data_IF_742215473034
#
_entry.id   IF_742215473034
#
_cell.length_a   1.000
_cell.length_b   1.000
_cell.length_c   1.000
_cell.angle_alpha   90.00
_cell.angle_beta   90.00
_cell.angle_gamma   90.00
#
_symmetry.space_group_name_H-M   'P 1'
#
loop_
_entity.id
_entity.type
_entity.pdbx_description
1 polymer ?
#
# COMPACT_ATOMS: atom_id res chain seq x y z
N UNK A 1 -22.50 -2.94 15.59
CA UNK A 1 -22.41 -4.15 14.36
C UNK A 1 -21.28 -4.83 13.85
N UNK A 2 -21.19 -5.81 13.67
CA UNK A 2 -20.18 -6.51 12.96
C UNK A 2 -19.97 -6.33 11.68
N UNK A 3 -19.11 -5.32 10.97
CA UNK A 3 -19.09 -5.21 9.53
C UNK A 3 -17.54 -5.80 9.15
N UNK A 4 -18.65 -6.69 8.06
CA UNK A 4 -18.05 -8.06 8.12
C UNK A 4 -17.30 -7.33 6.17
N UNK A 5 -15.64 -7.82 6.26
CA UNK A 5 -15.42 -7.50 4.96
C UNK A 5 -15.12 -7.98 3.81
N UNK A 6 -15.73 -8.16 2.35
CA UNK A 6 -15.65 -9.09 1.98
C UNK A 6 -14.67 -8.80 0.91
N UNK A 7 -13.80 -10.04 0.27
CA UNK A 7 -12.65 -10.12 -0.58
C UNK A 7 -12.71 -10.72 -1.78
N UNK A 8 -12.67 -10.41 -3.00
CA UNK A 8 -12.28 -11.14 -4.30
C UNK A 8 -11.17 -11.02 -5.20
N UNK A 9 -11.11 -12.20 -5.27
CA UNK A 9 -9.08 -12.54 -5.94
C UNK A 9 -9.12 -13.23 -7.54
N UNK A 10 -8.58 -12.81 -8.09
CA UNK A 10 -8.52 -13.42 -9.20
C UNK A 10 -7.09 -14.14 -9.68
N UNK A 11 -7.29 -15.29 -9.16
CA UNK A 11 -6.01 -16.08 -9.13
C UNK A 11 -5.51 -16.22 -10.80
N UNK A 12 -6.00 -16.09 -11.72
CA UNK A 12 -5.55 -16.29 -13.36
C UNK A 12 -4.65 -15.01 -13.23
N UNK A 13 -4.91 -13.31 -13.16
CA UNK A 13 -4.51 -12.84 -13.76
C UNK A 13 -3.88 -12.06 -12.03
N UNK A 14 -3.06 -12.44 -11.75
CA UNK A 14 -1.64 -11.90 -10.30
C UNK A 14 -2.01 -12.19 -9.28
N UNK A 15 -3.20 -13.08 -8.94
CA UNK A 15 -3.81 -12.76 -7.49
C UNK A 15 -4.44 -11.75 -7.35
N UNK A 16 -4.95 -10.83 -8.43
CA UNK A 16 -5.23 -9.45 -7.83
C UNK A 16 -6.36 -9.95 -6.75
N UNK A 17 -6.67 -8.45 -6.37
CA UNK A 17 -8.18 -8.69 -5.41
C UNK A 17 -8.88 -7.51 -6.17
N UNK A 18 -9.63 -8.16 -6.87
CA UNK A 18 -11.20 -7.64 -7.52
C UNK A 18 -12.02 -6.76 -7.16
N UNK A 19 -12.22 -7.20 -5.61
CA UNK A 19 -12.86 -6.55 -4.72
C UNK A 19 -13.06 -6.82 -3.77
N UNK A 20 -12.59 -5.65 -2.69
CA UNK A 20 -12.93 -5.29 -1.33
C UNK A 20 -13.76 -4.41 -0.91
N UNK A 21 -15.22 -5.24 -0.26
CA UNK A 21 -16.38 -4.58 -0.11
C UNK A 21 -16.95 -4.37 1.76
N UNK A 22 -17.48 -4.00 2.09
CA UNK A 22 -18.25 -3.58 3.31
C UNK A 22 -19.66 -3.81 2.64
N UNK A 23 -20.69 -3.57 3.54
CA UNK A 23 -22.30 -3.64 2.94
C UNK A 23 -22.38 -3.04 1.81
N UNK A 24 -22.09 -1.87 2.23
CA UNK A 24 -22.38 -0.13 1.43
C UNK A 24 -21.47 -0.05 0.38
N UNK A 25 -20.64 -0.27 0.39
CA UNK A 25 -19.00 0.15 -0.23
C UNK A 25 -18.11 -0.62 -1.24
N UNK A 26 -18.01 -0.79 -2.35
CA UNK A 26 -16.83 -1.04 -2.58
C UNK A 26 -16.17 -0.26 -2.28
N UNK A 27 -14.55 -0.44 -1.81
CA UNK A 27 -13.62 0.34 -1.39
C UNK A 27 -11.98 -0.18 -2.70
N UNK A 28 -12.30 -0.45 -3.46
CA UNK A 28 -11.25 -0.54 -4.42
C UNK A 28 -11.94 0.04 -5.45
N UNK A 29 -10.85 0.79 -6.05
CA UNK A 29 -10.71 1.48 -7.43
C UNK A 29 -10.64 0.86 -8.65
N UNK A 30 -11.20 1.21 -9.38
CA UNK A 30 -11.03 0.05 -10.70
C UNK A 30 -11.08 0.93 -12.19
N UNK A 31 -10.74 0.42 -13.10
CA UNK A 31 -10.66 1.04 -14.41
C UNK A 31 -10.93 -0.02 -15.96
N UNK A 32 -11.32 -0.08 -16.81
CA UNK A 32 -11.33 -0.37 -17.80
C UNK A 32 -9.35 -1.28 -18.01
N UNK A 33 -9.04 -2.34 -18.39
CA UNK A 33 -7.84 -2.10 -18.98
C UNK A 33 -7.46 -3.69 -18.76
N UNK A 34 -8.42 -4.24 -20.35
CA UNK A 34 -8.17 -5.11 -21.15
C UNK A 34 -6.66 -5.74 -21.25
N UNK A 35 -5.82 -5.22 -21.53
CA UNK A 35 -4.66 -5.57 -22.13
C UNK A 35 -3.95 -6.46 -20.48
N UNK A 36 -4.75 -6.17 -19.37
CA UNK A 36 -4.60 -6.57 -18.11
C UNK A 36 -4.46 -8.12 -18.39
N UNK A 37 -5.55 -8.40 -19.23
CA UNK A 37 -6.35 -10.04 -18.96
C UNK A 37 -4.92 -11.14 -20.00
N UNK A 38 -3.89 -10.52 -20.64
CA UNK A 38 -2.92 -10.74 -21.68
C UNK A 38 -1.55 -10.53 -20.93
N UNK A 39 -1.50 -10.06 -19.86
CA UNK A 39 -0.27 -9.86 -19.10
C UNK A 39 0.60 -10.56 -18.90
N UNK A 40 1.63 -11.09 -19.04
CA UNK A 40 2.90 -11.85 -18.49
C UNK A 40 3.84 -10.99 -17.92
N UNK A 41 4.82 -12.22 -16.86
CA UNK A 41 5.76 -11.27 -16.33
C UNK A 41 6.95 -11.27 -17.25
N UNK A 42 7.10 -9.45 -16.86
CA UNK A 42 8.51 -8.96 -17.45
C UNK A 42 7.66 -7.38 -18.40
N UNK A 43 6.73 -7.61 -18.34
CA UNK A 43 5.66 -6.97 -19.10
C UNK A 43 5.43 -5.52 -18.33
N UNK A 44 5.63 -4.34 -19.26
CA UNK A 44 5.16 -3.05 -18.44
C UNK A 44 3.66 -3.29 -17.43
N UNK A 45 3.70 -2.63 -16.11
CA UNK A 45 2.87 -2.56 -15.35
C UNK A 45 1.51 -1.96 -16.01
N UNK A 46 0.27 -2.97 -16.03
CA UNK A 46 -0.89 -2.23 -15.97
C UNK A 46 -1.50 -1.92 -15.07
N UNK A 47 -2.10 -1.00 -14.82
CA UNK A 47 -2.82 -0.41 -13.88
C UNK A 47 -3.90 -0.71 -14.23
N UNK A 48 -4.84 -1.78 -13.64
CA UNK A 48 -6.23 -2.14 -13.84
C UNK A 48 -7.20 -1.87 -12.32
N UNK A 49 -6.95 -0.78 -11.53
CA UNK A 49 -7.22 -1.08 -10.22
C UNK A 49 -6.86 -2.09 -9.42
N UNK A 50 -7.79 -1.75 -8.52
CA UNK A 50 -7.43 -3.46 -7.22
C UNK A 50 -6.76 -3.62 -6.77
N UNK A 51 -6.14 -4.32 -5.76
CA UNK A 51 -5.11 -4.87 -5.00
C UNK A 51 -4.11 -5.68 -5.80
N UNK A 52 -3.03 -5.21 -5.86
CA UNK A 52 -1.87 -5.86 -6.53
C UNK A 52 -0.83 -6.32 -5.53
N UNK A 53 -0.26 -7.77 -5.61
CA UNK A 53 0.91 -7.86 -4.40
C UNK A 53 2.24 -7.83 -5.22
N UNK A 54 3.03 -6.69 -4.94
CA UNK A 54 4.55 -6.05 -5.37
C UNK A 54 5.31 -6.67 -4.69
N UNK A 55 5.86 -7.53 -5.39
CA UNK A 55 7.49 -8.45 -4.86
C UNK A 55 8.08 -9.08 -6.11
N UNK A 56 9.30 -8.74 -6.14
CA UNK A 56 10.43 -8.24 -4.73
C UNK A 56 10.43 -6.81 -4.78
N UNK A 57 9.64 -5.90 -5.58
CA UNK A 57 9.95 -4.32 -5.68
C UNK A 57 8.34 -3.77 -6.19
N UNK A 58 8.29 -2.51 -5.85
CA UNK A 58 7.08 -2.05 -6.38
C UNK A 58 7.62 -1.27 -7.40
N UNK A 59 8.72 -0.26 -7.34
CA UNK A 59 9.38 0.17 -8.67
C UNK A 59 11.06 -0.66 -9.05
N UNK A 60 11.42 -0.04 -10.08
CA UNK A 60 12.30 -0.65 -10.57
C UNK A 60 11.66 -1.82 -12.16
N UNK A 61 12.81 -2.84 -12.58
CA UNK A 61 12.79 -3.54 -13.62
C UNK A 61 12.73 -4.95 -13.12
N UNK A 62 11.20 -5.72 -13.40
CA UNK A 62 10.34 -5.24 -13.89
C UNK A 62 9.47 -4.30 -12.67
N UNK A 63 8.70 -3.39 -13.18
CA UNK A 63 7.97 -2.40 -12.30
C UNK A 63 6.77 -3.23 -11.45
N UNK A 64 6.22 -3.11 -10.64
CA UNK A 64 5.87 -3.54 -9.61
C UNK A 64 6.12 -5.74 -8.83
N UNK A 65 6.98 -5.32 -9.88
CA UNK A 65 8.19 -7.34 -9.28
C UNK A 65 7.45 -7.85 -10.00
N UNK A 66 7.46 -9.06 -9.62
CA UNK A 66 7.40 -10.80 -10.76
C UNK A 66 5.77 -11.56 -10.99
N UNK A 67 5.15 -10.77 -9.54
CA UNK A 67 4.10 -11.45 -9.48
C UNK A 67 2.97 -11.11 -9.89
N UNK A 68 2.72 -9.62 -9.70
CA UNK A 68 1.24 -9.05 -10.65
C UNK A 68 1.04 -9.38 -11.70
N UNK A 69 1.63 -9.88 -12.78
CA UNK A 69 0.92 -10.59 -14.14
C UNK A 69 0.95 -12.36 -13.74
N UNK A 70 1.51 -13.16 -12.99
CA UNK A 70 1.75 -14.75 -12.98
C UNK A 70 0.33 -14.94 -12.24
N UNK A 71 0.18 -16.33 -13.03
CA UNK A 71 -0.65 -16.89 -12.19
C UNK A 71 -0.89 -17.51 -11.29
N UNK A 72 -1.52 -17.62 -10.40
CA UNK A 72 -1.74 -18.09 -8.72
C UNK A 72 -2.02 -19.29 -8.72
N UNK A 73 -1.56 -20.49 -8.34
CA UNK A 73 -2.36 -21.64 -8.30
C UNK A 73 -3.40 -21.86 -6.91
N UNK A 74 -4.34 -22.66 -6.83
CA UNK A 74 -5.23 -22.99 -5.18
C UNK A 74 -5.06 -24.52 -4.99
N UNK A 75 -4.18 -24.57 -3.36
CA UNK A 75 -4.09 -25.65 -2.56
C UNK A 75 -5.29 -25.09 -1.01
N UNK A 76 -6.29 -26.14 -1.85
CA UNK A 76 -7.36 -25.77 -0.50
C UNK A 76 -7.60 -24.16 -0.54
N UNK A 77 -7.63 -23.53 0.90
CA UNK A 77 -8.21 -21.96 0.90
C UNK A 77 -6.46 -21.18 0.77
N UNK A 78 -5.56 -21.66 0.74
CA UNK A 78 -4.04 -21.04 0.63
C UNK A 78 -3.92 -20.89 -1.34
N UNK A 79 -3.43 -19.52 -1.15
CA UNK A 79 -3.00 -19.35 -2.95
C UNK A 79 -1.85 -19.06 -2.69
N UNK A 80 -0.97 -19.78 -4.26
CA UNK A 80 0.44 -19.76 -4.28
C UNK A 80 0.88 -19.27 -5.65
N UNK A 81 2.08 -18.64 -5.43
CA UNK A 81 3.09 -17.89 -6.51
C UNK A 81 4.45 -18.42 -6.62
N UNK A 82 5.07 -19.16 -7.86
CA UNK A 82 5.91 -19.22 -7.92
C UNK A 82 6.48 -18.27 -8.64
N UNK A 83 7.48 -17.53 -8.13
CA UNK A 83 8.86 -16.85 -9.11
C UNK A 83 9.87 -17.60 -9.03
N UNK A 84 10.95 -17.20 -10.02
CA UNK A 84 12.20 -17.57 -10.18
C UNK A 84 13.03 -17.66 -8.82
N UNK A 85 13.07 -16.81 -8.32
CA UNK A 85 13.71 -16.73 -6.57
C UNK A 85 13.37 -16.91 -5.33
N UNK A 86 11.74 -16.83 -5.58
CA UNK A 86 10.69 -17.58 -4.13
C UNK A 86 9.43 -17.68 -4.52
N UNK A 87 8.96 -18.41 -3.17
CA UNK A 87 7.60 -18.61 -3.46
C UNK A 87 6.92 -17.89 -2.95
N UNK A 88 5.30 -16.49 -3.12
CA UNK A 88 4.84 -16.55 -2.23
C UNK A 88 3.21 -17.37 -1.81
N UNK A 89 2.87 -17.27 -0.96
CA UNK A 89 1.47 -17.89 -0.73
C UNK A 89 0.54 -16.77 0.40
N UNK A 90 -0.71 -17.34 0.16
CA UNK A 90 -1.59 -15.99 0.54
C UNK A 90 -2.72 -16.78 1.30
N UNK A 91 -3.30 -17.22 2.24
CA UNK A 91 -4.52 -17.20 2.95
C UNK A 91 -5.60 -16.64 3.12
N UNK A 92 -6.72 -16.07 2.38
CA UNK A 92 -7.66 -15.06 2.80
C UNK A 92 -8.62 -15.31 3.58
N UNK A 93 -9.13 -14.85 4.91
CA UNK A 93 -10.16 -14.96 5.71
C UNK A 93 -11.10 -14.29 6.24
N UNK A 94 -12.02 -14.25 6.26
CA UNK A 94 -13.36 -13.22 6.89
C UNK A 94 -13.00 -13.84 8.59
N UNK A 95 -13.12 -12.61 9.24
CA UNK A 95 -13.24 -12.59 10.78
C UNK A 95 -14.57 -11.77 11.50
N UNK A 96 -14.71 -11.72 12.47
CA UNK A 96 -15.87 -11.23 13.06
C UNK A 96 -15.73 -9.53 12.62
N UNK A 97 -14.99 -8.95 12.52
CA UNK A 97 -14.44 -7.43 12.80
C UNK A 97 -13.89 -6.92 11.55
N UNK A 98 -14.28 -7.82 10.47
CA UNK A 98 -13.57 -7.46 8.92
C UNK A 98 -13.10 -8.80 8.08
N UNK A 99 -11.83 -8.69 7.64
CA UNK A 99 -10.45 -9.43 6.79
C UNK A 99 -9.72 -9.43 7.63
N UNK A 100 -8.85 -10.64 7.24
CA UNK A 100 -7.63 -10.99 7.83
C UNK A 100 -6.68 -11.97 6.41
N UNK A 101 -5.25 -11.52 6.03
CA UNK A 101 -4.74 -12.04 4.79
C UNK A 101 -3.18 -12.35 5.58
N UNK A 102 -3.16 -13.75 5.77
CA UNK A 102 -2.13 -14.28 6.13
C UNK A 102 -1.18 -14.98 4.69
N UNK A 103 -0.10 -14.06 5.41
CA UNK A 103 1.26 -14.46 4.01
C UNK A 103 2.26 -15.16 4.02
N UNK A 104 2.78 -16.01 3.23
CA UNK A 104 4.24 -16.56 3.51
C UNK A 104 5.44 -16.35 2.83
N UNK A 105 6.30 -15.99 2.71
CA UNK A 105 7.49 -16.08 1.69
C UNK A 105 8.75 -17.06 1.83
N UNK A 106 8.57 -18.05 1.31
CA UNK A 106 9.80 -18.92 1.32
C UNK A 106 10.58 -18.70 -0.23
N UNK A 107 12.33 -18.15 0.39
CA UNK A 107 13.28 -18.07 -0.78
C UNK A 107 14.81 -18.75 0.37
N UNK A 108 16.02 -18.48 -0.39
CA UNK A 108 17.40 -18.28 0.18
C UNK A 108 17.27 -17.64 1.54
N UNK A 109 17.81 -17.63 2.28
CA UNK A 109 18.40 -17.22 3.24
C UNK A 109 18.89 -16.20 3.28
N UNK A 110 18.73 -14.54 3.12
CA UNK A 110 19.47 -13.69 3.45
C UNK A 110 18.58 -12.75 1.71
N UNK A 111 17.55 -13.16 1.28
CA UNK A 111 16.51 -12.82 0.31
C UNK A 111 16.31 -11.48 0.29
N UNK A 112 16.34 -10.36 -0.36
CA UNK A 112 16.05 -9.33 0.37
C UNK A 112 15.10 -8.93 -0.60
N UNK A 113 13.84 -8.39 0.07
CA UNK A 113 12.89 -7.63 -1.09
C UNK A 113 11.85 -6.81 -0.55
N UNK A 114 10.96 -6.07 -1.15
CA UNK A 114 9.75 -5.06 -0.60
C UNK A 114 9.28 -5.94 -1.35
N UNK A 115 7.73 -6.19 -0.34
CA UNK A 115 6.19 -6.11 -0.74
C UNK A 115 5.49 -5.43 -0.44
N UNK A 116 4.55 -5.26 -1.09
CA UNK A 116 3.55 -4.18 -0.88
C UNK A 116 2.35 -5.04 -1.81
N UNK A 117 1.21 -4.80 -0.54
CA UNK A 117 -0.15 -4.91 -1.08
C UNK A 117 -0.80 -3.53 -1.93
N UNK A 118 -0.50 -3.18 -3.10
CA UNK A 118 -0.24 -2.19 -3.76
C UNK A 118 -2.09 -1.76 -4.07
N UNK A 119 -3.10 -1.76 -3.16
CA UNK A 119 -4.57 -1.23 -3.05
C UNK A 119 -4.33 -0.01 -3.46
N UNK A 120 -5.44 0.16 -4.74
CA UNK A 120 -5.86 1.28 -5.50
C UNK A 120 -7.54 1.89 -4.22
N UNK A 121 -7.57 2.53 -3.61
CA UNK A 121 -9.18 2.53 -3.22
C UNK A 121 -9.92 4.03 -4.01
N UNK A 122 -11.30 3.51 -4.34
CA UNK A 122 -11.81 4.19 -4.62
C UNK A 122 -12.29 5.06 -3.61
N UNK A 123 -11.76 6.57 -3.52
CA UNK A 123 -12.12 7.71 -1.93
C UNK A 123 -12.67 8.85 -2.60
N UNK A 124 -13.43 9.55 -2.39
CA UNK A 124 -14.17 10.81 -2.88
C UNK A 124 -12.59 11.65 -2.23
N UNK A 125 -13.32 13.06 -2.89
CA UNK A 125 -12.07 14.07 -2.64
C UNK A 125 -12.25 14.35 -1.16
N UNK A 126 -13.27 14.29 -0.10
CA UNK A 126 -13.13 14.86 0.95
C UNK A 126 -12.71 13.73 2.50
N UNK A 127 -12.15 12.99 1.35
CA UNK A 127 -11.72 11.54 2.20
C UNK A 127 -10.32 11.53 3.35
N UNK A 128 -9.80 11.62 4.38
CA UNK A 128 -9.02 11.76 5.09
C UNK A 128 -8.58 10.28 5.65
N UNK A 129 -6.90 10.42 5.54
CA UNK A 129 -5.73 9.00 5.90
C UNK A 129 -5.70 9.52 7.13
N UNK A 130 -5.42 8.58 8.36
CA UNK A 130 -5.26 8.82 9.64
C UNK A 130 -4.00 7.65 9.60
N UNK A 131 -3.02 7.96 10.45
CA UNK A 131 -1.56 7.17 10.57
C UNK A 131 -0.91 7.92 12.00
N UNK A 132 0.19 7.18 12.51
CA UNK A 132 0.70 7.98 13.45
C UNK A 132 1.65 9.24 13.37
N UNK A 133 0.86 10.22 14.33
CA UNK A 133 1.27 11.75 14.10
C UNK A 133 3.09 11.60 14.24
N UNK A 134 3.82 12.55 13.25
CA UNK A 134 4.93 12.37 13.50
C UNK A 134 5.91 11.23 12.74
N UNK A 135 5.29 10.25 12.29
CA UNK A 135 5.70 9.25 11.76
C UNK A 135 6.50 9.87 10.63
N UNK A 136 8.24 9.48 10.48
CA UNK A 136 9.07 9.66 9.76
C UNK A 136 8.23 8.97 8.23
N UNK A 137 7.89 10.07 7.33
CA UNK A 137 7.37 10.26 5.75
C UNK A 137 8.73 10.75 4.53
N UNK A 138 9.21 9.38 3.82
CA UNK A 138 9.70 9.64 3.30
C UNK A 138 8.99 10.35 2.42
N UNK A 139 9.25 11.38 1.05
CA UNK A 139 8.70 12.05 -0.10
C UNK A 139 9.51 11.23 -1.23
N UNK A 140 9.17 10.86 -2.96
CA UNK A 140 9.86 10.06 -4.02
C UNK A 140 9.72 11.74 -5.37
N UNK A 141 10.63 11.77 -5.73
CA UNK A 141 10.74 12.67 -6.65
C UNK A 141 9.47 13.53 -7.38
N UNK A 142 8.79 13.14 -7.65
CA UNK A 142 7.03 13.76 -7.83
C UNK A 142 6.37 14.44 -7.00
N UNK A 143 6.82 14.73 -5.51
CA UNK A 143 6.51 15.33 -4.65
C UNK A 143 7.46 16.63 -5.15
N UNK A 144 8.72 17.09 -6.03
CA UNK A 144 9.49 18.04 -6.33
C UNK A 144 8.52 19.68 -6.67
N UNK A 145 7.69 19.58 -7.71
CA UNK A 145 7.03 20.32 -7.76
C UNK A 145 6.30 20.93 -6.54
N UNK A 146 5.95 20.44 -5.81
CA UNK A 146 5.42 20.84 -4.36
C UNK A 146 5.90 21.06 -3.31
N UNK A 147 6.95 20.89 -2.88
CA UNK A 147 7.64 21.22 -2.05
C UNK A 147 8.83 21.61 -2.42
N UNK A 148 8.77 23.22 -2.80
CA UNK A 148 9.66 24.51 -2.90
C UNK A 148 11.51 24.12 -3.38
N UNK A 149 12.04 25.04 -3.75
CA UNK A 149 12.85 25.15 -5.00
C UNK A 149 14.18 24.12 -4.11
N UNK A 150 14.12 23.06 -3.29
CA UNK A 150 15.21 22.58 -2.77
C UNK A 150 15.22 21.37 -2.75
N UNK A 151 14.85 20.12 -3.66
CA UNK A 151 14.93 19.02 -3.94
C UNK A 151 16.76 18.58 -3.90
N UNK A 152 17.22 17.95 -3.41
CA UNK A 152 18.43 17.96 -3.60
C UNK A 152 18.63 16.80 -4.22
N UNK A 153 20.02 17.04 -5.36
CA UNK A 153 20.09 16.49 -6.48
C UNK A 153 20.51 15.13 -5.83
N UNK A 154 19.97 14.21 -6.86
CA UNK A 154 20.43 12.75 -6.76
C UNK A 154 20.09 12.02 -5.60
N UNK A 155 19.13 12.92 -4.70
CA UNK A 155 18.31 12.31 -3.95
C UNK A 155 17.02 11.24 -4.03
N UNK A 156 17.30 10.08 -3.19
CA UNK A 156 15.96 9.35 -4.03
C UNK A 156 14.76 9.67 -3.43
N UNK A 157 15.02 9.81 -1.95
CA UNK A 157 13.82 10.87 -1.33
C UNK A 157 14.07 11.98 -0.64
N UNK A 158 13.28 12.74 0.04
CA UNK A 158 13.25 13.61 1.22
C UNK A 158 12.52 13.17 2.48
N UNK A 159 13.16 13.54 3.86
CA UNK A 159 12.25 13.12 4.91
C UNK A 159 11.56 14.25 5.59
N UNK A 160 10.36 14.31 6.06
CA UNK A 160 9.78 15.20 6.78
C UNK A 160 9.12 14.13 7.93
N UNK A 161 7.68 14.48 8.53
CA UNK A 161 7.02 14.23 8.73
C UNK A 161 5.41 14.12 9.09
N UNK A 162 4.75 12.62 9.05
CA UNK A 162 3.57 12.73 8.59
C UNK A 162 2.15 13.93 9.43
N UNK A 163 1.50 14.65 9.37
CA UNK A 163 0.43 14.34 8.07
C UNK A 163 1.06 15.44 7.28
N UNK A 164 2.08 15.94 7.37
CA UNK A 164 2.55 17.54 6.54
C UNK A 164 3.90 17.38 6.05
N UNK A 165 4.44 16.43 5.58
CA UNK A 165 5.87 16.32 5.19
C UNK A 165 6.46 17.72 4.35
N UNK A 166 7.01 18.70 5.36
CA UNK A 166 8.18 19.61 4.28
C UNK A 166 6.21 20.56 4.01
N UNK A 167 5.35 20.32 4.68
CA UNK A 167 4.11 21.47 4.58
C UNK A 167 3.08 20.94 3.15
N UNK A 168 3.56 19.59 2.86
CA UNK A 168 2.41 19.04 1.57
C UNK A 168 1.39 18.44 2.80
N UNK A 169 -0.24 18.44 2.10
CA UNK A 169 -0.76 17.90 3.23
C UNK A 169 -1.03 16.43 3.10
N UNK A 170 -0.53 15.51 2.84
CA UNK A 170 -0.48 14.02 2.50
C UNK A 170 -1.99 13.31 3.05
N UNK A 171 -2.41 13.58 3.98
CA UNK A 171 -3.12 13.20 4.92
C UNK A 171 -4.92 13.90 4.25
N UNK A 172 -5.05 14.47 3.51
CA UNK A 172 -6.19 15.18 2.56
C UNK A 172 -6.02 15.24 0.94
N UNK A 173 -6.96 14.30 0.33
CA UNK A 173 -6.64 14.23 -1.08
C UNK A 173 -7.40 15.67 -2.12
N UNK A 174 -8.39 15.85 -1.34
CA UNK A 174 -8.87 16.78 -2.46
C UNK A 174 -9.51 17.05 -4.16
N UNK A 175 -9.95 17.67 -4.21
CA UNK A 175 -10.73 17.68 -6.10
C UNK A 175 -8.65 17.48 -6.49
N UNK A 176 -8.92 16.87 -8.19
CA UNK A 176 -8.25 17.04 -8.90
C UNK A 176 -7.40 17.95 -9.15
N UNK A 177 -6.28 18.07 -8.81
CA UNK A 177 -5.20 19.36 -8.88
C UNK A 177 -3.79 19.17 -10.32
N UNK A 178 -4.14 17.85 -10.79
CA UNK A 178 -2.97 17.78 -12.06
C UNK A 178 -1.95 16.87 -11.11
N UNK A 179 -2.10 16.64 -9.81
CA UNK A 179 -0.34 16.21 -9.33
C UNK A 179 -0.27 14.35 -8.87
N UNK A 180 0.66 14.15 -8.79
CA UNK A 180 0.76 12.74 -8.55
C UNK A 180 2.15 12.50 -7.08
N UNK A 181 1.91 11.75 -6.31
CA UNK A 181 2.77 11.93 -5.12
C UNK A 181 2.95 10.80 -4.64
N UNK A 182 4.71 9.97 -4.55
CA UNK A 182 4.46 9.01 -3.91
C UNK A 182 5.03 9.24 -2.28
N UNK A 183 4.93 8.76 -1.53
CA UNK A 183 4.81 8.46 -0.35
C UNK A 183 5.38 7.28 0.44
N UNK A 184 6.15 7.25 1.17
CA UNK A 184 6.55 6.29 2.49
C UNK A 184 6.33 6.38 3.76
N UNK A 185 4.86 6.40 4.58
CA UNK A 185 5.33 6.61 6.08
C UNK A 185 5.57 5.28 6.99
N UNK A 186 6.19 5.31 7.82
CA UNK A 186 6.92 4.61 9.00
C UNK A 186 6.26 4.28 10.01
N UNK A 187 5.19 3.41 9.50
CA UNK A 187 3.54 2.98 10.41
C UNK A 187 3.13 2.13 10.20
N UNK A 188 2.76 0.94 10.65
CA UNK A 188 2.32 -0.53 10.28
C UNK A 188 0.41 -0.02 10.03
N UNK A 189 0.07 1.17 11.02
CA UNK A 189 -1.22 0.89 10.70
C UNK A 189 -1.94 2.62 9.95
N UNK A 190 -2.68 2.18 9.04
CA UNK A 190 -3.27 3.49 8.18
C UNK A 190 -5.31 3.28 8.35
N UNK A 191 -5.44 4.07 9.06
CA UNK A 191 -7.13 4.59 8.62
C UNK A 191 -7.70 5.35 7.70
N UNK A 192 -8.15 4.65 6.85
CA UNK A 192 -8.84 5.92 5.78
C UNK A 192 -10.57 5.87 6.65
N UNK A 193 -10.84 7.63 6.44
CA UNK A 193 -12.18 7.90 6.79
C UNK A 193 -12.92 8.55 5.32
N UNK A 194 -13.87 7.75 4.77
CA UNK A 194 -14.72 8.48 3.79
C UNK A 194 -16.11 9.12 4.09
N UNK A 195 -16.56 10.19 4.65
CA UNK A 195 -17.85 10.24 4.68
C UNK A 195 -17.88 9.57 6.25
N UNK A 196 -19.47 8.38 6.52
CA UNK A 196 -18.97 7.87 7.55
C UNK A 196 -18.69 6.56 7.43
N UNK A 197 -17.64 6.12 6.27
CA UNK A 197 -17.28 4.73 5.69
C UNK A 197 -15.89 4.50 6.64
N UNK A 198 -14.97 3.60 6.91
CA UNK A 198 -14.03 3.92 7.84
C UNK A 198 -13.09 2.50 7.21
N UNK A 199 -12.42 2.07 6.53
CA UNK A 199 -11.64 1.18 6.38
C UNK A 199 -9.98 1.18 7.43
N UNK A 200 -9.57 0.20 8.04
CA UNK A 200 -8.46 0.30 8.81
C UNK A 200 -7.53 -0.77 8.14
N UNK A 201 -6.16 -0.58 7.32
CA UNK A 201 -5.14 -1.56 7.21
C UNK A 201 -3.95 -1.60 8.32
N UNK A 202 -3.66 -2.58 9.01
CA UNK A 202 -3.07 -2.85 9.76
C UNK A 202 -1.90 -4.09 9.29
N UNK A 203 -0.54 -3.88 9.64
CA UNK A 203 0.34 -4.99 8.62
C UNK A 203 1.36 -5.60 10.18
N UNK A 204 1.28 -6.49 10.26
CA UNK A 204 2.10 -7.43 10.95
C UNK A 204 3.19 -8.12 10.39
N UNK A 205 4.41 -8.03 11.21
CA UNK A 205 5.75 -8.68 10.63
C UNK A 205 6.47 -8.86 11.98
N UNK A 206 7.11 -9.22 12.13
CA UNK A 206 8.21 -9.79 13.30
C UNK A 206 9.56 -9.35 12.60
N UNK A 207 10.05 -8.53 13.67
CA UNK A 207 11.37 -8.41 13.31
C UNK A 207 12.28 -7.89 11.91
N UNK A 208 11.01 -6.83 11.04
CA UNK A 208 10.72 -7.00 9.17
C UNK A 208 10.80 -5.18 9.51
N UNK A 209 10.54 -4.39 8.27
CA UNK A 209 10.95 -3.31 8.31
C UNK A 209 8.94 -2.92 7.81
N UNK A 210 8.55 -2.52 8.68
CA UNK A 210 7.01 -2.30 7.89
C UNK A 210 6.57 -0.80 7.66
N UNK A 211 5.85 -0.35 6.91
CA UNK A 211 5.81 0.97 6.14
C UNK A 211 3.86 1.11 5.37
N UNK A 212 3.36 2.34 5.60
CA UNK A 212 2.51 1.96 5.05
C UNK A 212 3.03 3.04 3.63
N UNK A 213 2.89 2.37 2.44
CA UNK A 213 2.94 3.62 1.04
C UNK A 213 2.06 4.36 0.85
N UNK A 214 2.43 5.46 0.45
CA UNK A 214 0.64 6.31 -0.48
C UNK A 214 1.03 6.90 -1.60
N UNK A 215 0.34 6.63 -2.51
CA UNK A 215 0.27 7.30 -3.97
C UNK A 215 -0.72 8.28 -4.76
N UNK A 216 -0.88 9.37 -4.16
CA UNK A 216 -2.13 10.47 -4.69
C UNK A 216 -1.41 10.90 -5.97
N UNK A 217 -2.65 10.28 -6.64
CA UNK A 217 -2.53 10.54 -7.87
C UNK A 217 -4.54 11.44 -8.20
N UNK A 218 -3.90 12.70 -8.15
CA UNK A 218 -5.43 13.66 -8.91
C UNK A 218 -5.52 14.19 -10.12
N UNK A 219 -5.14 12.99 -11.26
CA UNK A 219 -5.01 13.77 -12.14
C UNK A 219 -3.68 13.66 -12.37
N UNK A 220 -2.67 13.55 -11.87
CA UNK A 220 -1.51 14.06 -12.56
C UNK A 220 -0.59 12.75 -13.28
N UNK A 221 -0.71 11.48 -13.44
CA UNK A 221 -0.50 10.35 -13.72
C UNK A 221 -1.60 9.16 -14.70
N UNK A 222 -1.53 8.46 -15.34
CA UNK A 222 0.16 8.72 -16.72
C UNK A 222 0.09 9.49 -16.61
N UNK A 223 1.03 10.14 -18.04
CA UNK A 223 1.02 10.98 -19.19
C UNK A 223 0.76 10.65 -20.21
N UNK A 224 -0.18 10.69 -21.58
CA UNK A 224 -1.12 11.68 -21.70
C UNK A 224 -2.36 11.43 -21.32
N UNK A 225 -2.59 10.53 -20.54
CA UNK A 225 -4.06 10.24 -20.27
C UNK A 225 -4.28 10.24 -18.96
N UNK A 226 -4.33 11.23 -17.83
CA UNK A 226 -4.08 10.76 -16.33
C UNK A 226 -5.41 10.72 -15.74
N UNK A 227 -5.59 9.86 -14.60
CA UNK A 227 -6.80 9.84 -14.09
C UNK A 227 -6.49 9.59 -12.41
N UNK A 228 -7.72 10.08 -12.06
CA UNK A 228 -7.22 10.24 -10.21
C UNK A 228 -7.16 8.15 -9.91
N UNK A 229 -6.16 8.28 -8.98
CA UNK A 229 -6.01 7.12 -7.95
C UNK A 229 -5.64 7.07 -6.64
N UNK A 230 -5.88 6.86 -5.40
CA UNK A 230 -5.22 7.06 -4.35
C UNK A 230 -4.93 5.43 -3.31
N UNK A 231 -3.37 5.11 -3.76
CA UNK A 231 -3.03 4.05 -3.16
C UNK A 231 -2.68 4.07 -1.74
N UNK A 232 -3.15 3.04 -0.71
CA UNK A 232 -2.68 3.08 0.63
C UNK A 232 -2.05 1.73 0.36
N UNK A 233 -1.01 1.73 0.82
CA UNK A 233 -0.61 0.20 0.31
C UNK A 233 0.64 -0.12 1.71
N UNK A 234 0.12 -0.88 2.45
CA UNK A 234 0.53 -2.02 3.38
C UNK A 234 2.17 -2.49 3.08
N UNK A 235 2.96 -2.46 4.03
CA UNK A 235 4.33 -2.61 3.16
C UNK A 235 5.19 -3.31 3.80
N UNK A 236 6.22 -4.62 3.65
CA UNK A 236 7.09 -4.72 3.98
C UNK A 236 8.53 -4.27 3.42
N UNK A 237 9.10 -3.06 3.90
CA UNK A 237 10.16 -2.24 3.42
C UNK A 237 9.89 -0.93 3.87
N UNK A 238 10.71 0.28 3.17
CA UNK A 238 10.58 1.51 3.27
C UNK A 238 10.99 2.49 1.91
N UNK A 239 11.38 2.03 1.22
CA UNK A 239 11.47 2.27 0.00
C UNK A 239 10.52 1.61 -1.31
N UNK A 240 10.09 2.24 -2.53
CA UNK A 240 9.63 1.47 -3.41
C UNK A 240 10.30 1.06 -4.17
N UNK A 241 12.03 1.38 -4.65
CA UNK A 241 12.79 0.37 -5.21
C UNK A 241 13.60 -0.49 -4.26
N UNK A 242 13.49 -1.78 -4.74
CA UNK A 242 14.65 -2.17 -3.90
C UNK A 242 16.34 -1.88 -3.91
N UNK A 243 16.04 -1.32 -5.28
CA UNK A 243 17.22 -0.98 -5.62
C UNK A 243 18.03 0.49 -4.90
N UNK A 244 16.97 0.84 -4.36
CA UNK A 244 17.49 2.02 -3.52
C UNK A 244 17.31 1.55 -2.00
N UNK A 245 16.82 0.44 -1.95
CA UNK A 245 16.69 0.09 -0.08
C UNK A 245 18.14 -0.21 0.72
N UNK A 246 18.50 0.86 1.26
CA UNK A 246 19.36 0.79 2.81
C UNK A 246 19.47 -0.55 3.69
N UNK A 247 20.48 -0.87 4.28
CA UNK A 247 20.65 -1.88 5.31
C UNK A 247 18.73 -2.76 5.63
N UNK A 248 18.33 -1.63 6.26
CA UNK A 248 17.17 -1.61 7.47
C UNK A 248 15.62 -1.32 6.26
N UNK A 249 16.01 -1.16 5.04
CA UNK A 249 14.86 -0.32 4.50
C UNK A 249 14.04 -1.67 3.59
N UNK A 250 14.50 -3.22 3.74
CA UNK A 250 13.99 -4.04 2.77
C UNK A 250 13.75 -5.31 3.44
N UNK A 251 12.72 -5.46 3.59
CA UNK A 251 12.77 -7.50 3.98
C UNK A 251 13.75 -8.21 3.53
N UNK A 252 14.20 -8.84 4.84
CA UNK A 252 15.21 -9.96 4.69
C UNK A 252 14.27 -11.36 5.14
N UNK A 253 14.54 -12.59 4.40
CA UNK A 253 14.44 -13.90 4.66
C UNK A 253 15.86 -14.33 5.61
N UNK A 254 15.10 -14.84 7.02
CA UNK A 254 15.67 -15.52 7.61
C UNK A 254 16.70 -16.61 7.71
N UNK A 255 17.71 -17.27 8.95
CA UNK A 255 18.02 -18.51 8.29
C UNK A 255 17.06 -19.86 8.29
N UNK A 256 15.74 -19.40 8.64
CA UNK A 256 14.25 -20.38 8.45
C UNK A 256 14.43 -20.44 6.67
N UNK A 257 15.00 -19.64 6.04
CA UNK A 257 14.65 -19.56 4.77
C UNK A 257 13.08 -19.12 4.27
N UNK A 258 12.21 -18.60 5.39
CA UNK A 258 10.74 -18.38 5.39
C UNK A 258 10.43 -17.17 5.90
N UNK A 259 9.56 -16.10 5.88
CA UNK A 259 9.35 -15.13 6.47
C UNK A 259 7.53 -15.24 6.41
N UNK A 260 6.95 -14.95 7.63
CA UNK A 260 5.72 -14.24 7.75
C UNK A 260 5.06 -13.04 7.87
N UNK A 261 3.89 -12.95 7.39
CA UNK A 261 3.34 -11.57 7.56
C UNK A 261 1.83 -11.72 7.83
N UNK A 262 1.17 -10.58 8.05
CA UNK A 262 -0.41 -10.97 8.09
C UNK A 262 -0.80 -9.15 7.94
N UNK A 263 -1.27 -8.77 6.98
CA UNK A 263 -2.45 -7.85 6.91
C UNK A 263 -3.79 -7.86 7.46
N UNK A 264 -3.98 -7.03 8.11
CA UNK A 264 -5.47 -7.22 9.09
C UNK A 264 -6.37 -5.74 8.91
N UNK A 265 -7.87 -6.34 8.07
CA UNK A 265 -8.42 -5.51 7.41
C UNK A 265 -9.79 -4.75 8.52
N UNK A 266 -10.61 -3.87 8.74
CA UNK A 266 -11.45 -3.53 9.36
C UNK A 266 -12.20 -2.85 8.88
N UNK A 267 -13.51 -2.49 9.24
CA UNK A 267 -14.46 -1.45 8.78
C UNK A 267 -14.40 -0.40 9.79
N UNK A 268 -13.78 -0.66 10.97
CA UNK A 268 -13.43 0.39 11.68
C UNK A 268 -11.95 1.20 12.22
N UNK A 269 -12.07 2.72 13.02
CA UNK A 269 -11.05 3.12 12.81
C UNK A 269 -9.96 2.31 14.27
N UNK A 270 -8.99 2.14 14.01
CA UNK A 270 -8.03 1.80 14.86
C UNK A 270 -7.29 2.67 15.63
N UNK A 271 -6.36 3.91 14.35
CA UNK A 271 -5.84 4.75 15.05
C UNK A 271 -6.19 5.41 16.67
N UNK A 272 -5.51 5.16 17.60
CA UNK A 272 -5.60 5.76 19.63
C UNK A 272 -6.34 7.17 18.93
N UNK A 273 -7.62 7.66 19.79
CA UNK A 273 -8.50 9.13 19.36
C UNK A 273 -7.12 9.65 20.35
N UNK A 274 -7.04 10.76 19.36
CA UNK A 274 -6.10 12.00 20.01
C UNK A 274 -6.84 12.50 21.51
N UNK A 275 -6.00 12.55 22.10
CA UNK A 275 -6.13 12.70 23.55
C UNK A 275 -6.70 13.83 23.55
N UNK A 276 -7.95 14.44 24.28
CA UNK A 276 -8.40 15.75 24.11
C UNK A 276 -7.61 16.61 24.65
N UNK A 277 -7.21 17.75 23.21
CA UNK A 277 -5.90 18.30 23.80
C UNK A 277 -6.79 19.33 25.04
N UNK A 278 -6.77 19.62 26.56
CA UNK A 278 -6.82 20.12 27.13
C UNK A 278 -6.82 21.33 27.25
N UNK A 279 -8.17 21.93 26.52
CA UNK A 279 -8.24 23.35 26.76
C UNK A 279 -7.81 23.94 27.67
N UNK A 280 -6.51 24.85 27.45
CA UNK A 280 -5.92 26.02 28.21
C UNK A 280 -7.25 26.75 28.58
N UNK A 281 -7.95 26.86 29.57
CA UNK A 281 -9.49 27.64 30.26
C UNK A 281 -7.75 28.86 30.65
N UNK A 282 -7.91 29.79 30.30
CA UNK A 282 -6.99 30.80 31.40
C UNK A 282 -7.97 31.08 32.62
N UNK A 283 -6.92 30.77 33.74
CA UNK A 283 -7.81 31.63 35.05
C UNK A 283 -8.01 33.03 34.90
N UNK A 284 -8.97 33.36 34.75
CA UNK A 284 -9.84 34.62 34.95
C UNK A 284 -11.11 34.63 35.47
#
# INVERSE_FOLDING_TARGET
MTSVLEITTDPAHGGRWTSLRSPGREWLWHRTAPERDKAVPGDAFVDAGGLEECVPTVRGLPDHGDVWSRPWTRTGDTEHVQAESFTLARTVRATADGAQVDYTLTARPGFRFVWAAHALLDLSRDATLHMSSDATTRLFPEAAPLVGDNWPTGAPWITGRWPTPHGLPLHRLGPDDGTAVGAVVDTALCCVHDGGDRLALELRADGQPVSIALWRNLAGYPQPHPYRSTGVEPMLGRVFDLADAGPDDAARVPASGEIRWRLALTAACRCASPTPQKEHRPWT
#
